data_IF_856288162164
#
_entry.id   IF_856288162164
#
_cell.length_a   1.000
_cell.length_b   1.000
_cell.length_c   1.000
_cell.angle_alpha   90.00
_cell.angle_beta   90.00
_cell.angle_gamma   90.00
#
_symmetry.space_group_name_H-M   'P 1'
#
loop_
_entity.id
_entity.type
_entity.pdbx_description
1 polymer ?
#
# COMPACT_ATOMS: atom_id res chain seq x y z
N UNK A 1 14.11 4.84 -7.33
CA UNK A 1 14.72 5.88 -7.75
C UNK A 1 14.27 6.88 -7.40
N UNK A 2 15.17 7.33 -6.30
CA UNK A 2 14.94 8.77 -5.26
C UNK A 2 15.45 10.40 -6.23
N UNK A 3 16.23 10.33 -7.49
CA UNK A 3 16.79 11.20 -7.91
C UNK A 3 15.89 12.48 -8.77
N UNK A 4 15.20 11.54 -9.43
CA UNK A 4 14.40 12.08 -10.42
C UNK A 4 12.82 12.83 -9.50
N UNK A 5 12.80 12.67 -8.48
CA UNK A 5 11.82 13.23 -7.42
C UNK A 5 12.73 14.64 -6.92
N UNK A 6 13.90 14.87 -7.04
CA UNK A 6 14.43 16.37 -6.96
C UNK A 6 15.15 16.87 -8.53
N UNK A 7 14.30 16.00 -9.02
CA UNK A 7 14.98 16.83 -10.83
C UNK A 7 16.35 16.70 -10.84
N UNK A 8 16.73 15.96 -10.33
CA UNK A 8 18.39 15.83 -10.82
C UNK A 8 19.43 16.19 -9.63
N UNK A 9 18.66 16.98 -8.70
CA UNK A 9 19.57 17.32 -7.38
C UNK A 9 20.25 16.37 -6.54
N UNK A 10 21.88 16.30 -6.55
CA UNK A 10 22.31 15.60 -5.80
C UNK A 10 22.75 16.22 -4.39
N UNK A 11 22.42 15.60 -3.27
CA UNK A 11 22.80 15.48 -1.97
C UNK A 11 24.58 15.87 -1.87
N UNK A 12 25.21 15.63 -2.30
CA UNK A 12 26.65 15.88 -2.55
C UNK A 12 26.86 17.27 -3.28
N UNK A 13 26.41 17.73 -3.62
CA UNK A 13 26.33 18.96 -4.36
C UNK A 13 26.01 20.19 -3.31
N UNK A 14 24.31 19.66 -3.21
CA UNK A 14 23.85 20.22 -1.95
C UNK A 14 23.41 19.67 -0.75
N UNK A 15 24.11 19.35 0.18
CA UNK A 15 23.81 18.51 1.66
C UNK A 15 22.56 19.34 2.51
N UNK A 16 22.35 20.63 2.37
CA UNK A 16 21.01 21.00 2.46
C UNK A 16 19.67 20.07 2.39
N UNK A 17 20.00 19.69 0.77
CA UNK A 17 18.83 18.84 0.55
C UNK A 17 18.79 17.32 1.37
N UNK A 18 19.34 17.23 1.96
CA UNK A 18 19.85 15.81 2.62
C UNK A 18 18.38 15.55 3.44
N UNK A 19 17.88 16.19 4.42
CA UNK A 19 16.86 16.28 5.33
C UNK A 19 15.32 16.13 4.35
N UNK A 20 14.89 16.27 3.21
CA UNK A 20 14.25 16.72 2.38
C UNK A 20 14.00 14.93 1.63
N UNK A 21 15.42 15.13 0.80
CA UNK A 21 15.23 13.44 0.48
C UNK A 21 15.27 12.51 1.32
N UNK A 22 15.94 12.54 2.54
CA UNK A 22 15.47 11.34 3.76
C UNK A 22 14.13 10.90 3.95
N UNK A 23 13.90 12.43 4.21
CA UNK A 23 11.98 12.22 4.46
C UNK A 23 11.26 11.62 3.19
N UNK A 24 11.43 11.62 1.52
CA UNK A 24 10.87 11.46 1.04
C UNK A 24 11.19 9.89 0.54
N UNK A 25 12.46 9.21 0.90
CA UNK A 25 12.91 8.04 0.58
C UNK A 25 12.18 7.47 1.77
N UNK A 26 12.00 8.12 2.79
CA UNK A 26 11.05 6.87 3.90
C UNK A 26 9.75 7.15 3.56
N UNK A 27 9.19 8.30 3.19
CA UNK A 27 7.90 8.27 2.97
C UNK A 27 7.53 6.86 1.42
N UNK A 28 8.39 7.05 0.33
CA UNK A 28 8.46 5.85 -0.75
C UNK A 28 8.54 4.70 -0.23
N UNK A 29 9.19 4.39 1.07
CA UNK A 29 9.52 2.91 1.26
C UNK A 29 7.93 2.48 1.94
N UNK A 30 7.52 3.78 2.75
CA UNK A 30 6.47 2.81 3.51
C UNK A 30 4.82 2.90 2.78
N UNK A 31 5.05 3.45 1.44
CA UNK A 31 4.21 3.22 0.18
C UNK A 31 4.86 1.77 -0.47
N UNK A 32 5.41 1.13 -0.61
CA UNK A 32 6.11 0.29 -0.90
C UNK A 32 6.00 -0.99 -0.53
N UNK A 33 6.08 -0.75 1.24
CA UNK A 33 5.75 -1.66 2.16
C UNK A 33 4.42 -2.14 2.35
N UNK A 34 3.68 -1.09 2.05
CA UNK A 34 2.01 -1.41 2.07
C UNK A 34 1.44 -1.86 1.39
N UNK A 35 1.79 -1.73 0.16
CA UNK A 35 1.93 -2.04 -0.88
C UNK A 35 1.99 -3.56 -1.42
N UNK A 36 3.37 -3.81 -1.04
CA UNK A 36 3.48 -5.49 -1.03
C UNK A 36 2.58 -6.14 0.37
N UNK A 37 2.04 -5.55 1.63
CA UNK A 37 0.96 -6.29 2.01
C UNK A 37 -0.32 -6.35 1.47
N UNK A 38 -0.49 -5.36 0.36
CA UNK A 38 -1.60 -5.29 -0.20
C UNK A 38 -1.94 -6.43 -1.74
N UNK A 39 -0.74 -6.68 -1.92
CA UNK A 39 -0.54 -7.54 -2.91
C UNK A 39 -0.49 -8.68 -2.72
N UNK A 40 0.16 -8.86 -0.96
CA UNK A 40 0.24 -10.40 -0.10
C UNK A 40 -0.86 -10.68 -0.17
N UNK A 41 -2.37 -9.97 0.27
CA UNK A 41 -3.85 -10.26 0.18
C UNK A 41 -4.20 -10.71 -0.75
N UNK A 42 -4.08 -10.30 -2.33
CA UNK A 42 -4.39 -11.45 -3.18
C UNK A 42 -4.72 -13.07 -2.72
N UNK A 43 -3.71 -13.73 -1.93
CA UNK A 43 -3.47 -14.70 -1.62
C UNK A 43 -4.44 -15.56 -1.06
N UNK A 44 -5.59 -14.59 -0.03
CA UNK A 44 -6.48 -14.72 0.87
C UNK A 44 -8.02 -15.06 -0.12
N UNK A 45 -8.75 -16.06 0.38
CA UNK A 45 -9.76 -15.99 -0.11
C UNK A 45 -10.80 -15.01 0.30
N UNK A 46 -10.65 -13.65 -0.44
CA UNK A 46 -11.41 -12.81 -0.34
C UNK A 46 -12.81 -12.54 -0.99
N UNK A 47 -13.63 -11.86 -0.70
CA UNK A 47 -14.63 -11.90 -1.44
C UNK A 47 -14.72 -10.71 -2.27
N UNK A 48 -15.46 -10.99 -3.02
CA UNK A 48 -15.79 -9.96 -4.87
C UNK A 48 -15.53 -8.90 -4.58
N UNK A 49 -16.02 -8.01 -3.32
CA UNK A 49 -15.96 -7.03 -2.76
C UNK A 49 -14.81 -6.61 -2.34
N UNK A 50 -14.13 -7.19 -1.36
CA UNK A 50 -12.74 -7.09 -1.06
C UNK A 50 -11.94 -6.94 -1.75
N UNK A 51 -11.92 -8.26 -3.14
CA UNK A 51 -10.86 -8.03 -3.95
C UNK A 51 -10.84 -6.64 -4.44
N UNK A 52 -12.17 -6.12 -5.14
CA UNK A 52 -12.43 -4.78 -5.82
C UNK A 52 -11.75 -3.82 -5.05
N UNK A 53 -11.94 -3.80 -3.60
CA UNK A 53 -11.65 -2.49 -2.10
C UNK A 53 -9.97 -3.15 -2.80
N UNK A 54 -9.31 -3.83 -2.40
CA UNK A 54 -7.53 -3.89 -2.47
C UNK A 54 -7.21 -3.95 -3.74
N UNK A 55 -7.76 -4.33 -5.00
CA UNK A 55 -7.05 -3.39 -6.40
C UNK A 55 -7.44 -1.73 -6.70
N UNK A 56 -8.34 -1.66 -5.86
CA UNK A 56 -8.73 -0.32 -6.10
C UNK A 56 -7.60 0.40 -4.99
N UNK A 57 -6.84 0.10 -3.79
CA UNK A 57 -6.04 0.50 -3.09
C UNK A 57 -4.74 -0.02 -3.72
N UNK A 58 -4.66 -0.93 -4.34
CA UNK A 58 -3.17 -1.13 -5.54
C UNK A 58 -2.84 0.14 -6.21
N UNK A 59 -4.22 0.31 -7.01
CA UNK A 59 -3.86 1.11 -8.00
C UNK A 59 -3.55 2.40 -7.73
N UNK A 60 -3.85 3.02 -6.62
CA UNK A 60 -3.51 4.04 -5.99
C UNK A 60 -2.03 4.27 -5.22
N UNK A 61 -1.80 3.22 -5.25
CA UNK A 61 -0.25 2.94 -4.37
C UNK A 61 0.65 2.92 -5.25
N UNK A 62 -0.06 2.26 -6.48
CA UNK A 62 1.11 2.32 -7.96
C UNK A 62 0.25 2.58 -8.62
N UNK A 63 0.24 3.94 -9.19
CA UNK A 63 0.11 5.17 -10.34
C UNK A 63 1.29 4.55 -11.27
N UNK A 64 0.51 4.88 -12.26
CA UNK A 64 0.95 4.54 -13.74
C UNK A 64 2.30 5.91 -13.93
N UNK A 65 1.65 6.72 -13.28
CA UNK A 65 2.49 8.00 -13.33
C UNK A 65 3.93 7.86 -12.34
N UNK A 66 5.06 8.54 -12.47
CA UNK A 66 5.85 8.42 -11.47
C UNK A 66 5.32 9.11 -10.35
N UNK A 67 5.54 8.88 -9.20
CA UNK A 67 5.47 10.06 -8.21
C UNK A 67 6.42 11.22 -8.10
N UNK A 68 5.92 12.31 -7.67
CA UNK A 68 6.06 13.37 -7.29
C UNK A 68 6.27 13.98 -5.31
N UNK A 69 7.36 14.65 -5.27
CA UNK A 69 6.97 15.11 -4.07
C UNK A 69 5.56 15.23 -3.04
N UNK A 70 4.84 16.50 -4.08
CA UNK A 70 3.16 16.67 -3.64
C UNK A 70 2.56 14.88 -3.78
N UNK A 71 2.25 14.52 -4.07
CA UNK A 71 1.85 12.89 -4.66
C UNK A 71 2.12 12.19 -3.70
N UNK A 72 3.51 11.97 -3.07
CA UNK A 72 4.28 11.16 -2.42
C UNK A 72 3.46 11.89 -0.84
N UNK A 73 4.05 12.90 -0.66
CA UNK A 73 3.05 13.05 0.67
C UNK A 73 1.78 13.46 0.57
N UNK A 74 1.26 13.25 -0.07
CA UNK A 74 -0.65 13.20 -0.05
C UNK A 74 -1.06 11.90 0.35
N UNK A 75 0.13 10.79 -0.66
CA UNK A 75 -0.26 9.43 0.03
C UNK A 75 -0.38 8.89 1.18
N UNK A 76 1.10 9.50 1.85
CA UNK A 76 1.21 9.11 3.55
C UNK A 76 0.77 9.31 4.08
N UNK A 77 0.70 11.36 3.93
CA UNK A 77 0.17 12.08 5.35
C UNK A 77 -1.31 11.86 5.58
N UNK A 78 -1.89 11.48 4.15
CA UNK A 78 -3.47 11.86 3.56
C UNK A 78 -3.93 10.53 3.42
N UNK A 79 -4.69 10.09 2.87
CA UNK A 79 -5.89 9.23 3.13
C UNK A 79 -5.58 7.46 2.60
N UNK A 80 -4.63 7.49 1.64
CA UNK A 80 -4.15 6.30 1.06
C UNK A 80 -3.89 5.16 1.51
N UNK A 81 -2.52 5.33 2.39
CA UNK A 81 -1.58 5.00 3.29
C UNK A 81 -2.50 3.95 4.81
N UNK A 82 -2.93 5.29 5.28
CA UNK A 82 -3.30 5.01 6.38
C UNK A 82 -5.12 4.22 6.03
N UNK A 83 -6.04 4.59 4.78
CA UNK A 83 -6.98 3.50 4.25
C UNK A 83 -6.23 1.94 4.14
N UNK A 84 -5.32 2.05 3.70
CA UNK A 84 -4.67 0.35 2.73
C UNK A 84 -4.46 -0.60 4.72
N UNK A 85 -3.67 0.19 5.65
CA UNK A 85 -3.20 -0.08 6.53
C UNK A 85 -5.26 -0.32 7.80
N UNK A 86 -5.74 0.50 7.27
CA UNK A 86 -7.43 -0.05 7.80
C UNK A 86 -8.02 -0.64 7.10
N UNK A 87 -7.86 -1.42 5.90
CA UNK A 87 -8.10 -2.40 4.90
C UNK A 87 -7.65 -3.63 5.46
N UNK A 88 -6.15 -3.43 5.56
CA UNK A 88 -5.37 -4.87 6.19
C UNK A 88 -5.26 -5.24 7.24
N UNK A 89 -6.28 -4.50 8.42
CA UNK A 89 -6.51 -4.77 9.82
C UNK A 89 -7.79 -5.61 9.94
N UNK A 90 -8.37 -4.78 8.65
CA UNK A 90 -9.59 -5.62 8.36
C UNK A 90 -10.16 -6.81 8.30
N UNK A 91 -8.96 -7.12 7.45
CA UNK A 91 -8.55 -8.76 7.25
C UNK A 91 -8.33 -9.39 8.38
N UNK A 92 -7.62 -9.48 9.10
CA UNK A 92 -7.33 -9.85 10.36
C UNK A 92 -8.12 -10.25 11.25
N UNK A 93 -9.48 -9.39 11.09
CA UNK A 93 -10.40 -9.54 11.88
C UNK A 93 -10.97 -10.56 11.57
N UNK A 94 -11.53 -10.79 10.18
CA UNK A 94 -12.39 -11.65 9.90
C UNK A 94 -11.59 -13.09 10.16
N UNK A 95 -13.03 -14.21 10.17
CA UNK A 95 -12.17 -15.35 9.64
C UNK A 95 -12.36 -15.97 8.83
N UNK A 96 -11.24 -16.64 8.02
CA UNK A 96 -10.73 -17.02 6.65
C UNK A 96 -11.77 -17.59 6.05
N UNK A 97 -12.96 -17.91 5.78
CA UNK A 97 -14.02 -18.12 5.08
C UNK A 97 -13.66 -20.02 5.36
N UNK A 98 -13.87 -20.27 6.47
CA UNK A 98 -14.24 -21.44 7.07
C UNK A 98 -15.43 -22.24 7.62
N UNK A 99 -16.55 -20.82 6.90
CA UNK A 99 -17.80 -21.18 7.13
C UNK A 99 -18.70 -21.76 5.74
N UNK A 100 -17.59 -21.68 4.69
CA UNK A 100 -18.14 -22.56 3.87
C UNK A 100 -18.16 -23.55 3.03
N UNK A 101 -17.11 -24.03 3.27
CA UNK A 101 -16.93 -25.84 3.10
C UNK A 101 -17.05 -26.90 4.08
N UNK A 102 -17.11 -26.92 5.81
CA UNK A 102 -17.20 -27.68 6.78
C UNK A 102 -18.08 -28.32 7.21
N UNK A 103 -19.26 -27.32 7.00
CA UNK A 103 -21.04 -28.24 7.80
C UNK A 103 -22.04 -28.66 6.92
N UNK A 104 -21.72 -29.46 5.65
CA UNK A 104 -22.71 -29.59 5.00
C UNK A 104 -22.00 -31.46 4.55
N UNK A 105 -21.88 -32.27 5.92
CA UNK A 105 -21.90 -33.52 5.74
C UNK A 105 -22.14 -34.14 7.30
N UNK A 106 -23.61 -33.74 7.23
CA UNK A 106 -24.40 -34.51 8.29
C UNK A 106 -25.85 -35.01 7.73
N UNK A 107 -25.22 -36.38 7.12
CA UNK A 107 -26.32 -37.18 6.62
C UNK A 107 -26.09 -38.46 6.83
N UNK A 108 -26.97 -39.54 7.89
CA UNK A 108 -26.82 -40.43 8.12
C UNK A 108 -26.17 -41.52 9.00
#
# INVERSE_FOLDING_TARGET
MTQDLFGGRSWLDEPAIVPAMSAAFLSMMDVHAVLALIDAARQLPLSAARERERATIAATLAPSEPWTLSSLREAVAGDVVPRARAFLKSLAAEPQVESLRGSARSIR
#
